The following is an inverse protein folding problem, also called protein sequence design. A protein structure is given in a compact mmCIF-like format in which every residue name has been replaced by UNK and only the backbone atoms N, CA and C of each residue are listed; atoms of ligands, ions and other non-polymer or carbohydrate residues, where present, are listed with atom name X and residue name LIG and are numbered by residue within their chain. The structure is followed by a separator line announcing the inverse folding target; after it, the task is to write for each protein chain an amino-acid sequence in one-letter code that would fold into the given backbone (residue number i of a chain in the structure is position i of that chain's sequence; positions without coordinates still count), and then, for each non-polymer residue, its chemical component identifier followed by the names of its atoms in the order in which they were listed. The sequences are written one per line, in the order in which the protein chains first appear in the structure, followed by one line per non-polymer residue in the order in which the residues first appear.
data_IF_081875227227
#
_entry.id   IF_081875227227
#
_cell.length_a   1.000
_cell.length_b   1.000
_cell.length_c   1.000
_cell.angle_alpha   90.00
_cell.angle_beta   90.00
_cell.angle_gamma   90.00
#
_symmetry.space_group_name_H-M   'P 1'
#
loop_
_entity.id
_entity.type
_entity.pdbx_description
1 polymer ?
#
# COMPACT_ATOMS: atom_id res chain seq x y z
N UNK A 1 -40.67 4.67 -5.00
CA UNK A 1 -39.77 5.55 -4.68
C UNK A 1 -38.64 4.32 -4.84
N UNK A 2 -38.04 4.22 -5.50
CA UNK A 2 -36.71 3.41 -5.81
C UNK A 2 -35.63 3.92 -5.70
N UNK A 3 -34.77 3.55 -3.89
CA UNK A 3 -33.87 4.58 -3.67
C UNK A 3 -32.85 4.00 -4.88
N UNK A 4 -32.46 5.20 -5.84
CA UNK A 4 -30.84 5.38 -6.30
C UNK A 4 -29.72 4.90 -5.49
N UNK A 5 -29.54 3.77 -5.56
CA UNK A 5 -28.12 3.26 -4.66
C UNK A 5 -27.34 3.99 -6.00
N UNK A 6 -26.90 5.15 -5.79
CA UNK A 6 -25.26 5.62 -6.88
C UNK A 6 -24.36 5.04 -5.92
N UNK A 7 -23.45 4.04 -6.70
CA UNK A 7 -22.62 3.12 -6.32
C UNK A 7 -21.54 4.36 -5.52
N UNK A 8 -21.38 4.26 -4.45
CA UNK A 8 -20.61 5.11 -3.45
C UNK A 8 -19.47 4.87 -3.77
N UNK A 9 -18.51 6.03 -4.32
CA UNK A 9 -17.14 6.27 -4.99
C UNK A 9 -16.25 5.07 -4.34
N UNK A 10 -16.03 4.17 -5.13
CA UNK A 10 -14.95 3.06 -4.48
C UNK A 10 -14.18 3.65 -3.21
N UNK A 11 -14.25 3.95 -2.18
CA UNK A 11 -13.62 4.42 -1.06
C UNK A 11 -12.09 3.66 -1.36
N UNK A 12 -10.84 4.35 -1.59
CA UNK A 12 -9.92 3.69 -1.47
C UNK A 12 -9.11 3.34 -0.27
N UNK A 13 -8.80 2.27 0.44
CA UNK A 13 -8.23 1.91 1.53
C UNK A 13 -6.68 2.14 1.53
N UNK A 14 -6.17 1.45 0.62
CA UNK A 14 -4.73 1.54 0.31
C UNK A 14 -4.40 1.88 -1.08
N UNK A 15 -3.48 3.14 -0.83
CA UNK A 15 -2.89 3.57 -2.32
C UNK A 15 -1.41 2.52 -1.96
N UNK A 16 -0.98 1.97 -3.81
CA UNK A 16 0.40 1.59 -3.81
C UNK A 16 0.88 2.81 -4.42
N UNK A 17 2.30 3.08 -4.19
CA UNK A 17 3.47 4.02 -5.27
C UNK A 17 4.34 3.20 -5.28
N UNK A 18 4.53 2.17 -6.36
CA UNK A 18 5.81 1.44 -6.67
C UNK A 18 5.45 1.83 -8.17
N UNK A 19 6.79 1.89 -9.12
CA UNK A 19 6.93 1.98 -10.23
C UNK A 19 6.88 0.00 -10.60
N UNK A 20 7.37 -0.40 -10.52
CA UNK A 20 7.88 -1.61 -10.87
C UNK A 20 5.99 -2.64 -10.38
N UNK A 21 5.14 -2.62 -12.00
CA UNK A 21 3.74 -3.08 -12.05
C UNK A 21 3.49 -4.29 -11.66
N UNK A 22 4.85 -5.61 -11.54
CA UNK A 22 4.69 -6.61 -11.27
C UNK A 22 4.62 -6.65 -9.93
N UNK A 23 5.24 -5.95 -9.31
CA UNK A 23 5.52 -5.84 -7.54
C UNK A 23 4.21 -5.36 -6.94
N UNK A 24 3.81 -4.22 -7.92
CA UNK A 24 2.39 -3.44 -7.34
C UNK A 24 1.13 -4.47 -7.75
N UNK A 25 1.06 -5.04 -9.07
CA UNK A 25 0.05 -6.06 -8.98
C UNK A 25 0.02 -7.02 -8.03
N UNK A 26 1.04 -7.74 -7.55
CA UNK A 26 1.18 -9.17 -6.61
C UNK A 26 0.62 -8.46 -5.25
N UNK A 27 0.82 -7.37 -4.89
CA UNK A 27 0.47 -6.52 -3.64
C UNK A 27 -0.82 -5.79 -3.50
N UNK A 28 -1.51 -5.41 -4.97
CA UNK A 28 -2.69 -5.65 -5.33
C UNK A 28 -3.26 -6.68 -4.56
N UNK A 29 -3.01 -7.43 -5.30
CA UNK A 29 -4.24 -8.87 -5.59
C UNK A 29 -3.88 -9.59 -3.96
N UNK A 30 -2.67 -9.34 -3.34
CA UNK A 30 -2.81 -9.99 -1.79
C UNK A 30 -3.52 -9.31 -1.04
N UNK A 31 -3.50 -7.63 -1.00
CA UNK A 31 -4.57 -7.04 0.07
C UNK A 31 -5.58 -6.91 -0.37
N UNK A 32 -6.53 -6.95 -2.05
CA UNK A 32 -7.67 -7.23 -2.42
C UNK A 32 -8.13 -8.43 -1.90
N UNK A 33 -7.08 -9.37 -1.78
CA UNK A 33 -7.53 -11.26 -1.25
C UNK A 33 -8.23 -10.88 0.39
N UNK A 34 -7.38 -9.75 0.93
CA UNK A 34 -8.19 -9.56 2.15
C UNK A 34 -9.55 -8.57 2.65
N UNK A 35 -9.81 -8.44 1.23
CA UNK A 35 -11.15 -7.68 1.31
C UNK A 35 -10.87 -5.64 1.19
N UNK A 36 -9.24 -5.81 0.98
CA UNK A 36 -9.48 -3.89 0.58
C UNK A 36 -9.43 -3.34 -0.17
N UNK A 37 -9.65 -2.27 -0.75
CA UNK A 37 -9.95 -1.71 -1.67
C UNK A 37 -8.54 -0.93 -2.58
N UNK A 38 -7.71 -1.08 -3.39
CA UNK A 38 -6.80 -0.80 -3.69
C UNK A 38 -6.48 0.47 -4.98
N UNK A 39 -5.69 1.35 -4.67
CA UNK A 39 -5.40 1.99 -5.91
C UNK A 39 -3.80 1.55 -5.91
N UNK A 40 -3.45 1.59 -7.56
CA UNK A 40 -2.17 1.57 -7.72
C UNK A 40 -1.45 3.02 -8.83
N UNK A 41 -0.55 3.50 -7.82
CA UNK A 41 -0.59 4.79 -9.03
C UNK A 41 1.28 4.54 -9.29
N UNK A 42 2.01 4.96 -10.36
CA UNK A 42 3.58 5.12 -10.76
C UNK A 42 3.96 6.51 -10.16
N UNK A 43 5.07 6.33 -9.47
CA UNK A 43 6.17 7.83 -9.15
C UNK A 43 5.39 9.03 -10.14
N UNK A 44 5.16 8.83 -11.25
CA UNK A 44 4.95 10.08 -11.72
C UNK A 44 3.31 10.25 -11.39
N UNK A 45 2.57 9.60 -11.69
CA UNK A 45 0.92 9.83 -11.00
C UNK A 45 0.88 9.65 -9.60
N UNK A 46 2.16 9.86 -8.75
CA UNK A 46 2.07 10.94 -7.47
C UNK A 46 2.31 12.27 -7.78
N UNK A 47 2.46 13.03 -8.83
CA UNK A 47 3.33 13.85 -9.23
C UNK A 47 2.15 14.99 -9.63
N UNK A 48 1.26 14.37 -10.68
CA UNK A 48 0.05 15.03 -11.57
C UNK A 48 -1.15 14.56 -9.90
N UNK A 49 -1.71 15.75 -9.73
CA UNK A 49 -3.10 15.71 -8.50
C UNK A 49 -3.33 14.16 -8.09
N UNK A 50 -3.26 13.64 -7.21
CA UNK A 50 -3.86 12.73 -6.71
C UNK A 50 -5.04 12.91 -5.93
N UNK A 51 -6.21 12.35 -5.60
CA UNK A 51 -7.07 12.91 -4.65
C UNK A 51 -6.77 11.54 -3.63
N UNK A 52 -6.87 11.85 -2.20
CA UNK A 52 -6.16 10.53 -1.54
C UNK A 52 -7.68 10.66 -0.44
N UNK A 53 -8.67 11.29 -0.85
CA UNK A 53 -9.64 11.08 0.00
C UNK A 53 -10.49 9.95 0.32
N UNK A 54 -10.18 9.46 1.33
CA UNK A 54 -11.19 8.07 2.25
C UNK A 54 -9.81 7.04 1.85
N UNK A 55 -8.72 6.69 1.62
CA UNK A 55 -6.71 6.29 1.56
C UNK A 55 -6.54 6.47 3.14
N UNK A 56 -6.48 5.31 3.53
CA UNK A 56 -6.25 5.21 4.88
C UNK A 56 -4.41 4.88 5.46
N UNK A 57 -3.54 4.60 3.86
CA UNK A 57 -2.04 4.29 4.08
C UNK A 57 -1.41 4.42 2.70
N UNK A 58 -0.54 4.53 2.42
CA UNK A 58 0.22 4.39 1.13
C UNK A 58 1.20 3.32 1.47
N UNK A 59 1.67 2.64 0.50
CA UNK A 59 2.32 1.34 0.22
C UNK A 59 3.39 1.35 -0.44
N UNK A 60 4.77 2.06 -0.17
CA UNK A 60 5.90 2.22 -0.93
C UNK A 60 6.79 1.49 -1.01
N UNK A 61 8.26 2.07 -1.62
CA UNK A 61 9.59 1.53 -1.08
C UNK A 61 10.27 2.81 -0.56
N UNK A 62 11.34 2.57 -0.13
CA UNK A 62 12.36 3.14 0.66
C UNK A 62 12.50 4.84 0.11
N UNK A 63 13.13 4.43 -1.54
CA UNK A 63 13.53 5.58 -1.81
C UNK A 63 12.13 6.39 -2.72
N UNK A 64 10.88 6.23 -2.57
CA UNK A 64 9.80 7.11 -2.61
C UNK A 64 9.03 7.58 -1.19
N UNK A 65 9.65 7.09 0.08
CA UNK A 65 9.15 8.15 1.24
C UNK A 65 9.19 8.97 1.01
N UNK A 66 10.25 9.52 0.77
CA UNK A 66 10.34 11.12 1.08
C UNK A 66 9.36 11.65 -0.32
N UNK A 67 9.22 11.94 -1.11
CA UNK A 67 8.22 12.06 -1.67
C UNK A 67 6.58 11.80 -1.86
N UNK A 68 6.14 10.46 -1.20
CA UNK A 68 5.05 10.09 -0.81
C UNK A 68 5.00 11.23 0.47
N UNK A 69 5.89 11.40 1.53
CA UNK A 69 5.80 12.42 2.72
C UNK A 69 5.44 13.99 2.41
N UNK A 70 5.81 14.38 1.01
CA UNK A 70 5.37 16.00 1.03
C UNK A 70 4.20 16.10 0.30
N UNK A 71 3.64 14.92 -0.44
CA UNK A 71 2.39 15.14 -1.12
C UNK A 71 1.34 14.66 -0.27
N UNK A 72 1.82 13.73 0.27
CA UNK A 72 0.17 13.01 0.96
C UNK A 72 0.57 12.62 3.00
N UNK A 73 -0.74 13.28 3.44
CA UNK A 73 -0.65 13.23 5.13
C UNK A 73 -0.69 12.28 5.36
N UNK A 74 -0.83 10.82 4.90
CA UNK A 74 -0.72 9.46 5.25
C UNK A 74 0.46 8.58 5.83
N UNK A 75 -0.51 7.60 7.02
CA UNK A 75 0.88 6.64 7.33
C UNK A 75 1.23 5.93 6.07
N UNK A 76 2.23 5.34 6.22
CA UNK A 76 3.70 4.75 5.52
C UNK A 76 3.93 3.24 5.61
N UNK A 77 3.99 2.52 4.80
CA UNK A 77 4.58 0.91 4.63
C UNK A 77 5.48 0.76 3.86
N UNK A 78 6.60 0.75 3.98
CA UNK A 78 7.68 0.66 3.31
C UNK A 78 7.58 -1.39 3.15
N UNK A 79 7.24 -1.40 1.71
CA UNK A 79 7.72 -3.17 1.33
C UNK A 79 8.88 -3.99 1.33
N UNK A 80 9.64 -2.55 1.42
CA UNK A 80 11.43 -3.47 1.62
C UNK A 80 11.34 -4.29 3.14
N UNK A 81 10.98 -3.57 4.09
CA UNK A 81 10.56 -4.23 5.34
C UNK A 81 10.31 -5.97 5.45
N UNK A 82 9.33 -6.02 4.65
CA UNK A 82 9.50 -7.55 5.01
C UNK A 82 9.71 -8.94 3.56
N UNK A 83 11.30 -7.94 2.72
CA UNK A 83 11.90 -8.59 2.39
C UNK A 83 12.99 -9.04 2.75
N UNK A 84 13.25 -10.02 2.78
CA UNK A 84 14.60 -11.12 3.24
C UNK A 84 15.43 -11.97 2.22
N UNK A 85 17.13 -12.02 2.85
CA UNK A 85 17.96 -12.81 2.12
C UNK A 85 17.38 -13.92 2.69
N UNK A 86 17.42 -15.14 1.53
CA UNK A 86 17.24 -16.46 2.28
C UNK A 86 18.64 -16.95 2.46
N UNK A 87 18.55 -17.96 4.05
CA UNK A 87 19.75 -18.00 4.28
C UNK A 87 20.94 -19.17 3.66
N UNK A 88 19.60 -19.94 3.20
CA UNK A 88 20.72 -21.16 2.57
C UNK A 88 21.45 -21.17 1.07
N UNK A 89 21.62 -19.83 -0.03
CA UNK A 89 22.74 -20.13 -0.98
C UNK A 89 23.58 -18.57 -0.82
N UNK A 90 24.49 -18.73 -0.40
CA UNK A 90 25.76 -18.25 -0.58
C UNK A 90 26.33 -18.24 -2.05
N UNK A 91 25.47 -18.04 -3.05
CA UNK A 91 25.79 -17.87 -4.19
C UNK A 91 25.35 -17.14 -4.64
N UNK A 92 26.35 -15.65 -5.88
CA UNK A 92 25.75 -14.65 -6.17
C UNK A 92 24.08 -14.94 -7.19
N UNK A 93 23.19 -14.33 -6.20
CA UNK A 93 21.65 -14.37 -6.32
C UNK A 93 20.55 -14.76 -5.88
N UNK A 94 21.00 -14.89 -4.51
CA UNK A 94 20.38 -15.06 -3.17
C UNK A 94 18.56 -14.81 -3.74
N UNK A 95 17.53 -15.67 -3.37
CA UNK A 95 16.44 -15.13 -3.98
C UNK A 95 15.90 -14.77 -2.69
N UNK A 96 15.40 -13.18 -3.13
CA UNK A 96 15.03 -12.52 -1.88
C UNK A 96 13.47 -12.86 -1.90
N UNK A 97 13.20 -13.35 -0.27
CA UNK A 97 11.64 -13.98 0.02
C UNK A 97 11.14 -12.86 0.75
N UNK A 98 9.37 -12.38 0.22
CA UNK A 98 8.79 -11.90 0.68
C UNK A 98 8.27 -12.38 1.48
N UNK A 99 7.55 -11.83 3.18
CA UNK A 99 6.96 -12.32 4.05
C UNK A 99 5.77 -11.49 3.90
N UNK A 100 4.59 -11.99 2.62
CA UNK A 100 3.43 -11.57 2.91
C UNK A 100 2.20 -11.28 3.95
N UNK A 101 2.33 -12.44 4.99
CA UNK A 101 1.80 -12.34 6.31
C UNK A 101 2.17 -11.79 7.23
N UNK A 102 3.24 -11.24 7.41
CA UNK A 102 3.96 -10.00 8.53
C UNK A 102 3.45 -8.39 7.63
N UNK A 103 3.71 -8.58 6.52
CA UNK A 103 2.97 -7.20 5.36
C UNK A 103 1.21 -7.08 5.87
N UNK A 104 1.04 -7.99 5.45
CA UNK A 104 -0.64 -7.71 5.78
C UNK A 104 -0.96 -7.56 7.01
N UNK A 105 -0.67 -8.29 8.38
CA UNK A 105 -0.42 -7.56 9.46
C UNK A 105 0.21 -6.37 10.14
N UNK A 106 1.07 -5.69 9.22
CA UNK A 106 1.15 -4.49 9.36
C UNK A 106 0.58 -3.54 8.76
N UNK A 107 -0.07 -3.66 7.87
CA UNK A 107 -1.26 -2.59 6.56
C UNK A 107 -2.28 -2.65 7.87
N UNK A 108 -3.16 -3.97 8.19
CA UNK A 108 -4.04 -3.33 9.03
C UNK A 108 -3.66 -3.23 10.61
N UNK A 109 -2.66 -3.48 11.44
CA UNK A 109 -2.28 -2.38 11.93
C UNK A 109 -2.25 -1.35 12.45
N UNK A 110 -1.27 -0.77 11.02
CA UNK A 110 -1.57 1.14 10.40
C UNK A 110 -2.95 1.40 10.64
N UNK A 111 -3.41 0.75 9.69
CA UNK A 111 -4.98 1.64 9.13
C UNK A 111 -6.08 1.56 10.60
N UNK A 112 -5.67 0.28 11.89
CA UNK A 112 -6.44 0.49 12.95
C UNK A 112 -5.52 1.41 13.34
N UNK A 113 -4.61 1.58 13.63
CA UNK A 113 -4.04 2.47 14.53
C UNK A 113 -4.48 4.08 14.04
N UNK A 114 -4.92 4.39 12.81
CA UNK A 114 -4.63 5.90 12.42
C UNK A 114 -6.71 5.73 12.39
N UNK A 115 -7.49 5.28 11.92
CA UNK A 115 -8.80 5.24 12.89
C UNK A 115 -9.00 5.64 14.21
N UNK A 116 -8.00 5.22 15.36
CA UNK A 116 -8.19 5.27 16.42
C UNK A 116 -7.89 6.90 17.02
N UNK A 117 -6.98 7.56 16.14
CA UNK A 117 -6.54 8.74 16.45
C UNK A 117 -6.74 9.91 15.90
N UNK A 118 -7.79 9.60 15.09
CA UNK A 118 -8.76 10.20 14.38
C UNK A 118 -10.05 10.44 14.96
N UNK A 119 -11.06 9.90 15.95
CA UNK A 119 -12.10 9.62 16.89
C UNK A 119 -12.03 10.58 18.22
N UNK A 120 -10.19 10.52 18.66
CA UNK A 120 -9.71 11.26 19.71
C UNK A 120 -9.32 13.08 19.19
#
# INVERSE_FOLDING_TARGET
MLANHAPSPSQTDVLICLDNQQIASRISSLLSQQGLTVAAISTTGLQEWFDPTGCHLVVTHTAMIGDVRTRLNLPIVNIETFIFDRPDHVTEGAARQFDGDAFVKRVFSVMNGTQRRAAE
#
